data_IF_359944452519
#
_entry.id   IF_359944452519
#
_cell.length_a   1.000
_cell.length_b   1.000
_cell.length_c   1.000
_cell.angle_alpha   90.00
_cell.angle_beta   90.00
_cell.angle_gamma   90.00
#
_symmetry.space_group_name_H-M   'P 1'
#
loop_
_entity.id
_entity.type
_entity.pdbx_description
1 polymer ?
#
# COMPACT_ATOMS: atom_id res chain seq x y z
N UNK A 1 -14.30 12.13 -17.31
CA UNK A 1 -13.00 12.00 -17.33
C UNK A 1 -12.63 11.07 -16.46
N UNK A 2 -11.93 9.63 -16.66
CA UNK A 2 -11.10 9.25 -15.05
C UNK A 2 -9.89 10.12 -15.11
N UNK A 3 -9.67 10.69 -13.60
CA UNK A 3 -8.82 10.63 -13.49
C UNK A 3 -6.94 10.02 -13.87
N UNK A 4 -5.59 10.24 -13.97
CA UNK A 4 -5.15 9.30 -14.62
C UNK A 4 -4.29 8.46 -13.30
N UNK A 5 -4.00 7.34 -12.87
CA UNK A 5 -3.92 6.25 -12.00
C UNK A 5 -2.77 6.85 -10.96
N UNK A 6 -1.52 7.91 -11.66
CA UNK A 6 -0.57 8.36 -10.70
C UNK A 6 -1.46 9.76 -10.05
N UNK A 7 -2.40 10.22 -10.13
CA UNK A 7 -3.62 11.06 -9.63
C UNK A 7 -3.46 10.40 -7.71
N UNK A 8 -3.75 9.19 -8.03
CA UNK A 8 -4.26 8.95 -6.24
C UNK A 8 -2.87 8.61 -5.65
N UNK A 9 -1.32 8.62 -6.04
CA UNK A 9 -0.40 8.42 -5.40
C UNK A 9 -0.05 9.20 -4.19
N UNK A 10 0.00 10.39 -4.38
CA UNK A 10 -0.17 11.43 -2.97
C UNK A 10 -1.29 10.98 -1.84
N UNK A 11 -2.42 10.15 -2.52
CA UNK A 11 -3.13 10.06 -1.17
C UNK A 11 -3.19 8.58 -0.72
N UNK A 12 -2.43 8.12 -1.33
CA UNK A 12 -2.28 6.42 -1.17
C UNK A 12 -0.79 6.32 -0.14
N UNK A 13 -1.22 5.33 0.89
CA UNK A 13 -0.02 5.20 1.95
C UNK A 13 0.48 3.96 1.60
N UNK A 14 1.55 3.25 1.33
CA UNK A 14 2.37 2.48 1.17
C UNK A 14 3.25 2.08 2.32
N UNK A 15 2.41 0.42 3.14
CA UNK A 15 3.17 -0.06 4.33
C UNK A 15 4.37 -1.03 3.63
N UNK A 16 5.62 -1.63 3.73
CA UNK A 16 5.73 -2.71 3.86
C UNK A 16 6.20 -3.33 4.81
N UNK A 17 5.71 -4.32 4.61
CA UNK A 17 6.14 -5.77 6.12
C UNK A 17 6.99 -7.01 5.36
N UNK A 18 7.40 -7.64 6.46
CA UNK A 18 7.44 -9.12 6.34
C UNK A 18 6.36 -9.84 6.34
N UNK A 19 6.39 -10.84 5.29
CA UNK A 19 5.08 -11.71 5.34
C UNK A 19 5.95 -13.01 6.41
N UNK A 20 5.98 -12.83 7.63
CA UNK A 20 5.47 -13.89 8.67
C UNK A 20 4.65 -14.76 8.92
N UNK A 21 5.12 -16.03 7.75
CA UNK A 21 4.22 -17.52 7.82
C UNK A 21 5.20 -18.32 9.15
N UNK A 22 4.22 -19.27 9.50
CA UNK A 22 5.60 -20.14 10.55
C UNK A 22 6.67 -20.30 9.85
N UNK A 23 7.81 -20.06 11.02
CA UNK A 23 9.14 -19.89 10.67
C UNK A 23 9.64 -21.14 10.70
N UNK A 24 10.26 -21.74 9.33
CA UNK A 24 11.55 -22.81 9.66
C UNK A 24 12.79 -21.65 9.72
N UNK A 25 14.05 -22.30 10.03
CA UNK A 25 15.38 -22.29 10.42
C UNK A 25 15.90 -21.82 9.11
N UNK A 26 16.34 -20.61 8.78
CA UNK A 26 16.47 -19.96 7.55
C UNK A 26 16.19 -18.85 7.01
N UNK A 27 15.14 -18.09 7.88
CA UNK A 27 14.30 -16.71 6.87
C UNK A 27 14.77 -15.50 7.55
N UNK A 28 16.23 -15.44 6.68
CA UNK A 28 16.67 -14.00 6.23
C UNK A 28 16.15 -13.11 5.43
N UNK A 29 15.60 -12.18 5.72
CA UNK A 29 15.86 -10.86 5.15
C UNK A 29 15.12 -10.21 3.47
N UNK A 30 13.81 -10.50 3.59
CA UNK A 30 13.22 -9.62 2.70
C UNK A 30 11.82 -9.62 2.56
N UNK A 31 11.20 -7.92 3.07
CA UNK A 31 10.16 -7.76 2.99
C UNK A 31 9.13 -7.80 1.61
N UNK A 32 8.15 -9.00 1.99
CA UNK A 32 8.07 -9.56 0.68
C UNK A 32 6.08 -9.25 0.32
N UNK A 33 5.65 -8.21 1.82
CA UNK A 33 4.32 -7.75 1.40
C UNK A 33 4.28 -6.21 1.49
N UNK A 34 3.94 -5.70 0.52
CA UNK A 34 3.04 -4.25 0.42
C UNK A 34 1.86 -4.08 0.67
N UNK A 35 1.16 -3.66 1.78
CA UNK A 35 0.08 -2.94 2.18
C UNK A 35 -0.06 -1.56 1.08
N UNK A 36 -1.39 -0.94 0.95
CA UNK A 36 -1.75 0.32 0.73
C UNK A 36 -2.90 0.54 1.27
N UNK A 37 -2.79 1.81 1.72
CA UNK A 37 -4.07 2.54 2.81
C UNK A 37 -4.46 3.53 2.03
N UNK A 38 -5.92 3.81 1.61
CA UNK A 38 -6.28 4.95 1.42
C UNK A 38 -8.01 5.81 2.14
N UNK A 39 -7.73 7.06 2.23
CA UNK A 39 -8.57 7.51 3.17
C UNK A 39 -9.40 7.99 2.24
N UNK A 40 -10.42 7.49 1.80
CA UNK A 40 -11.44 8.22 0.77
C UNK A 40 -12.20 9.14 1.13
N UNK A 41 -12.84 9.03 2.72
CA UNK A 41 -13.11 10.21 3.00
C UNK A 41 -13.00 11.76 2.93
N UNK A 42 -11.12 11.33 2.80
CA UNK A 42 -10.58 12.59 2.89
C UNK A 42 -9.69 12.78 1.28
N UNK A 43 -10.34 12.32 0.33
CA UNK A 43 -9.57 12.15 -0.76
C UNK A 43 -10.19 13.01 -1.78
N UNK A 44 -9.25 14.17 -2.61
CA UNK A 44 -9.87 15.02 -3.32
C UNK A 44 -9.99 14.79 -4.46
N UNK A 45 -9.75 13.63 -5.06
CA UNK A 45 -10.25 13.15 -6.06
C UNK A 45 -11.20 12.57 -6.49
N UNK A 46 -11.88 11.72 -5.56
CA UNK A 46 -13.34 11.65 -5.32
C UNK A 46 -14.47 12.37 -4.77
N UNK A 47 -13.95 12.78 -4.09
CA UNK A 47 -14.95 14.27 -3.12
C UNK A 47 -15.44 15.59 -4.09
N UNK A 48 -14.99 15.67 -5.31
CA UNK A 48 -15.72 16.46 -5.77
C UNK A 48 -16.59 16.20 -6.82
#
# INVERSE_FOLDING_TARGET
>A
MLPPAAAFLPEITFQTSRSSGPGGQNVNKVESRVELRWHLSDSHIISA
#
